data_IF_149289288216
#
_entry.id   IF_149289288216
#
_cell.length_a   1.000
_cell.length_b   1.000
_cell.length_c   1.000
_cell.angle_alpha   90.00
_cell.angle_beta   90.00
_cell.angle_gamma   90.00
#
_symmetry.space_group_name_H-M   'P 1'
#
loop_
_entity.id
_entity.type
_entity.pdbx_description
1 polymer ?
#
# COMPACT_ATOMS: atom_id res chain seq x y z
N UNK A 1 21.49 0.17 33.51
CA UNK A 1 22.64 -0.91 32.85
C UNK A 1 22.01 -1.36 31.84
N UNK A 2 21.67 -1.45 30.70
CA UNK A 2 21.51 -2.37 29.67
C UNK A 2 22.51 -3.52 29.34
N UNK A 3 22.40 -4.20 29.89
CA UNK A 3 23.35 -5.91 29.13
C UNK A 3 23.16 -5.94 27.56
N UNK A 4 24.30 -5.58 26.92
CA UNK A 4 24.81 -5.79 25.72
C UNK A 4 25.47 -7.26 25.58
N UNK A 5 24.63 -8.31 24.64
CA UNK A 5 25.20 -9.93 24.43
C UNK A 5 25.72 -9.81 22.81
N UNK A 6 26.68 -10.44 22.49
CA UNK A 6 26.77 -11.22 21.20
C UNK A 6 26.72 -12.23 21.09
N UNK A 7 26.48 -12.86 19.93
CA UNK A 7 26.25 -14.09 19.07
C UNK A 7 27.44 -14.51 18.61
N UNK A 8 28.01 -15.09 18.61
CA UNK A 8 29.44 -15.89 17.94
C UNK A 8 29.19 -17.70 17.43
N UNK A 9 29.45 -17.59 15.80
CA UNK A 9 29.64 -19.00 15.61
C UNK A 9 30.94 -19.50 15.07
N UNK A 10 31.74 -19.54 15.31
CA UNK A 10 33.19 -19.83 14.83
C UNK A 10 33.72 -18.29 14.09
N UNK A 11 34.05 -18.04 13.34
CA UNK A 11 34.50 -16.78 12.99
C UNK A 11 33.56 -15.87 13.17
N UNK A 12 32.07 -15.69 12.86
CA UNK A 12 31.20 -14.89 12.65
C UNK A 12 30.79 -14.29 14.19
N UNK A 13 30.86 -12.97 13.85
CA UNK A 13 29.43 -12.46 15.24
C UNK A 13 28.40 -11.46 15.02
N UNK A 14 27.73 -11.58 15.89
CA UNK A 14 26.40 -10.80 15.67
C UNK A 14 26.10 -10.26 16.29
N UNK A 15 25.61 -9.23 16.91
CA UNK A 15 25.15 -7.81 17.93
C UNK A 15 23.43 -8.75 17.67
N UNK A 16 23.05 -9.91 18.06
CA UNK A 16 22.16 -10.44 18.24
C UNK A 16 21.27 -10.97 19.79
N UNK A 17 19.94 -10.33 20.70
CA UNK A 17 19.75 -10.99 21.68
C UNK A 17 19.54 -12.37 21.57
N UNK A 18 18.60 -12.83 20.50
CA UNK A 18 19.01 -14.34 20.88
C UNK A 18 17.32 -14.61 21.22
N UNK A 19 16.87 -15.80 21.76
CA UNK A 19 17.26 -17.40 21.48
C UNK A 19 18.19 -17.58 20.19
N UNK A 20 19.60 -18.60 20.33
CA UNK A 20 19.24 -19.13 19.13
C UNK A 20 19.71 -21.05 19.22
N UNK A 21 19.64 -21.50 17.88
CA UNK A 21 19.48 -22.85 18.02
C UNK A 21 21.08 -23.33 18.74
N UNK A 22 20.94 -24.33 19.21
CA UNK A 22 22.56 -25.01 20.02
C UNK A 22 23.62 -25.23 18.66
N UNK A 23 22.88 -25.69 17.51
CA UNK A 23 23.76 -25.70 16.53
C UNK A 23 23.56 -25.83 14.86
N UNK A 24 24.36 -25.24 13.99
CA UNK A 24 24.20 -24.84 12.97
C UNK A 24 23.62 -26.57 12.11
N UNK A 25 24.09 -27.55 12.26
CA UNK A 25 23.45 -28.79 12.22
C UNK A 25 22.25 -29.01 12.01
N UNK A 26 21.52 -28.47 13.06
CA UNK A 26 19.88 -28.35 13.30
C UNK A 26 18.97 -28.13 11.99
N UNK A 27 19.77 -27.01 10.98
CA UNK A 27 19.15 -26.01 10.46
C UNK A 27 18.95 -27.13 8.88
N UNK A 28 18.31 -27.85 8.64
CA UNK A 28 18.79 -28.69 7.46
C UNK A 28 17.74 -28.33 6.16
N UNK A 29 16.73 -27.47 6.71
CA UNK A 29 14.97 -27.18 5.80
C UNK A 29 15.33 -25.79 6.00
N UNK A 30 16.30 -25.20 4.72
CA UNK A 30 16.15 -23.62 4.66
C UNK A 30 16.31 -23.61 3.36
N UNK A 31 15.53 -22.41 2.72
CA UNK A 31 15.81 -21.58 1.01
C UNK A 31 15.62 -20.64 0.84
N UNK A 32 16.64 -19.50 0.80
CA UNK A 32 16.61 -18.25 0.01
C UNK A 32 15.70 -17.72 -1.23
N UNK A 33 14.70 -16.95 -0.87
CA UNK A 33 13.35 -16.67 -1.78
C UNK A 33 13.17 -15.95 -2.78
N UNK A 34 14.43 -14.69 -2.13
CA UNK A 34 14.21 -13.07 -3.51
C UNK A 34 15.28 -12.49 -2.28
N UNK A 35 15.53 -11.40 -3.30
CA UNK A 35 16.42 -10.65 -3.13
C UNK A 35 15.36 -9.07 -3.53
N UNK A 36 15.59 -8.02 -1.84
CA UNK A 36 15.06 -6.68 -2.60
C UNK A 36 15.97 -5.88 -2.15
N UNK A 37 15.74 -4.79 -2.75
CA UNK A 37 16.45 -3.62 -1.99
C UNK A 37 15.94 -2.68 -0.79
N UNK A 38 16.36 -2.14 0.49
CA UNK A 38 16.06 -1.92 1.60
C UNK A 38 16.50 -0.23 1.82
N UNK A 39 15.71 0.01 2.52
CA UNK A 39 16.06 1.94 3.11
C UNK A 39 16.48 1.55 4.79
N UNK A 40 17.28 2.37 5.33
CA UNK A 40 17.51 1.96 6.89
C UNK A 40 16.51 2.99 7.38
N UNK A 41 16.01 2.34 8.32
CA UNK A 41 13.95 2.84 8.81
C UNK A 41 13.46 3.58 7.80
N UNK A 42 13.35 3.24 7.00
CA UNK A 42 12.51 3.41 5.64
C UNK A 42 12.72 4.70 4.62
N UNK A 43 13.85 5.48 5.22
CA UNK A 43 14.26 6.52 4.62
C UNK A 43 15.12 6.26 3.36
N UNK A 44 14.75 6.99 2.15
CA UNK A 44 15.55 6.75 0.68
C UNK A 44 16.59 8.02 0.73
N UNK A 45 16.89 8.65 1.82
CA UNK A 45 18.27 9.26 1.99
C UNK A 45 19.24 8.39 2.25
N UNK A 46 19.04 7.84 3.01
CA UNK A 46 20.07 6.30 3.28
C UNK A 46 20.79 5.54 2.24
N UNK A 47 21.47 5.35 2.38
CA UNK A 47 22.51 4.19 1.71
C UNK A 47 21.45 3.02 1.47
N UNK A 48 21.24 2.44 -0.18
CA UNK A 48 20.45 1.26 -0.23
C UNK A 48 21.10 -0.25 0.62
N UNK A 49 20.20 -0.67 0.92
CA UNK A 49 20.84 -1.90 1.13
C UNK A 49 20.37 -3.12 0.97
N UNK A 50 21.01 -4.46 0.47
CA UNK A 50 20.75 -5.28 0.22
C UNK A 50 19.88 -6.20 1.10
N UNK A 51 18.70 -6.40 1.02
CA UNK A 51 17.91 -7.06 2.14
C UNK A 51 17.52 -9.16 0.98
N UNK A 52 18.01 -10.20 1.60
CA UNK A 52 17.91 -11.07 0.93
C UNK A 52 16.54 -11.85 2.08
N UNK A 53 15.92 -12.08 1.28
CA UNK A 53 14.51 -13.13 2.19
C UNK A 53 15.11 -14.37 1.90
N UNK A 54 14.89 -15.55 3.23
CA UNK A 54 14.82 -17.08 3.34
C UNK A 54 13.40 -17.40 4.26
N UNK A 55 13.05 -18.69 3.91
CA UNK A 55 12.43 -19.27 5.32
C UNK A 55 13.05 -20.96 5.57
N UNK A 56 12.82 -20.76 6.61
CA UNK A 56 13.57 -22.22 7.46
C UNK A 56 12.32 -22.73 8.24
N UNK A 57 12.56 -24.36 8.29
CA UNK A 57 11.38 -25.07 9.16
C UNK A 57 12.54 -26.54 9.28
N UNK A 58 11.32 -27.42 10.42
CA UNK A 58 12.13 -28.08 10.76
C UNK A 58 11.94 -29.32 10.11
N UNK A 59 11.33 -29.81 9.22
CA UNK A 59 10.93 -30.65 8.19
C UNK A 59 11.40 -30.10 7.22
N UNK A 60 11.69 -30.70 6.11
CA UNK A 60 11.71 -31.06 4.60
C UNK A 60 10.47 -30.64 3.92
N UNK A 61 9.25 -31.43 4.49
CA UNK A 61 8.27 -31.91 3.65
C UNK A 61 7.33 -30.64 4.18
N UNK A 62 7.84 -29.68 5.45
CA UNK A 62 6.92 -28.51 5.65
C UNK A 62 7.81 -27.29 4.77
N UNK A 63 9.03 -27.10 4.60
CA UNK A 63 9.36 -26.33 3.33
C UNK A 63 9.11 -26.36 1.85
N UNK A 64 8.97 -27.95 1.75
CA UNK A 64 8.48 -28.31 0.63
C UNK A 64 7.07 -27.52 0.23
N UNK A 65 5.95 -28.03 1.34
CA UNK A 65 4.71 -27.68 1.32
C UNK A 65 4.64 -25.83 1.36
N UNK A 66 5.52 -25.02 1.96
CA UNK A 66 5.22 -23.71 2.02
C UNK A 66 6.11 -23.30 0.60
N UNK A 67 6.77 -23.81 0.04
CA UNK A 67 7.21 -23.44 -1.20
C UNK A 67 6.33 -23.59 -2.64
N UNK A 68 5.56 -24.64 -2.32
CA UNK A 68 4.19 -25.23 -3.28
C UNK A 68 3.48 -24.40 -2.99
N UNK A 69 3.21 -23.58 -1.95
CA UNK A 69 1.91 -22.61 -0.93
C UNK A 69 2.25 -21.26 -1.98
N UNK A 70 3.68 -20.82 -1.90
CA UNK A 70 4.26 -19.37 -2.79
C UNK A 70 4.01 -19.44 -4.43
N UNK A 71 4.27 -20.84 -4.75
CA UNK A 71 3.95 -20.72 -6.16
C UNK A 71 2.66 -20.10 -6.33
N UNK A 72 1.38 -21.27 -5.69
CA UNK A 72 0.27 -20.91 -5.64
C UNK A 72 -0.14 -19.89 -5.65
N UNK A 73 -0.07 -18.85 -4.65
CA UNK A 73 0.03 -17.52 -4.65
C UNK A 73 0.54 -16.90 -5.51
N UNK A 74 1.81 -16.88 -6.00
CA UNK A 74 2.32 -16.25 -7.40
C UNK A 74 1.72 -16.16 -8.64
N UNK A 75 1.30 -17.43 -8.76
CA UNK A 75 -0.18 -17.50 -9.91
C UNK A 75 -1.62 -16.70 -9.33
N UNK A 76 -1.93 -16.55 -8.86
CA UNK A 76 -3.14 -15.52 -8.26
C UNK A 76 -2.85 -14.00 -8.06
N UNK A 77 -1.67 -13.53 -8.15
CA UNK A 77 -0.98 -12.49 -8.06
C UNK A 77 -2.44 -11.16 -8.67
N UNK A 78 -2.65 -10.18 -8.66
CA UNK A 78 -3.50 -9.91 -9.20
C UNK A 78 -2.48 -9.10 -10.94
N UNK A 79 -1.46 -8.60 -10.69
CA UNK A 79 -0.39 -8.33 -11.11
C UNK A 79 -0.09 -8.95 -12.50
N UNK A 80 -0.36 -10.35 -12.45
CA UNK A 80 -0.11 -11.50 -13.37
C UNK A 80 -1.39 -11.33 -14.24
N UNK A 81 -2.47 -12.07 -13.39
CA UNK A 81 -3.65 -12.32 -13.93
C UNK A 81 -4.01 -11.03 -14.76
N UNK A 82 -4.23 -9.73 -14.11
CA UNK A 82 -4.06 -8.57 -15.08
C UNK A 82 -3.25 -8.31 -16.00
N UNK A 83 -2.33 -8.57 -15.98
CA UNK A 83 -1.42 -8.38 -17.09
C UNK A 83 -1.89 -10.03 -18.53
N UNK A 84 -2.20 -10.66 -17.84
CA UNK A 84 -2.28 -12.25 -18.75
C UNK A 84 -3.93 -12.08 -19.27
N UNK A 85 -4.90 -11.66 -18.54
CA UNK A 85 -6.06 -11.38 -19.28
C UNK A 85 -6.96 -9.68 -19.53
N UNK A 86 -5.55 -9.27 -20.04
CA UNK A 86 -5.89 -8.15 -20.30
C UNK A 86 -6.91 -6.53 -19.85
N UNK A 87 -6.48 -6.62 -18.38
CA UNK A 87 -7.33 -6.22 -17.57
C UNK A 87 -6.73 -4.19 -17.56
N UNK A 88 -5.57 -4.18 -17.40
CA UNK A 88 -4.76 -3.22 -17.14
C UNK A 88 -3.16 -3.06 -17.18
N UNK A 89 -2.56 -2.09 -17.42
CA UNK A 89 -1.30 -1.87 -17.48
C UNK A 89 -0.78 -0.97 -16.53
N UNK A 90 0.65 -1.21 -16.31
CA UNK A 90 1.29 0.10 -15.81
C UNK A 90 2.90 1.14 -16.88
N UNK A 91 2.80 2.04 -16.68
CA UNK A 91 3.54 2.85 -17.49
C UNK A 91 4.35 3.98 -17.07
N UNK A 92 6.16 3.99 -16.95
CA UNK A 92 6.61 4.54 -16.42
C UNK A 92 6.10 6.37 -16.40
N UNK A 93 5.20 6.76 -17.14
CA UNK A 93 4.39 8.10 -17.71
C UNK A 93 3.61 7.89 -15.98
N UNK A 94 2.88 6.86 -15.67
CA UNK A 94 1.93 7.08 -14.41
C UNK A 94 2.48 5.93 -13.61
N UNK A 95 3.01 6.21 -12.94
CA UNK A 95 3.69 5.31 -11.47
C UNK A 95 3.06 5.14 -10.08
N UNK A 96 2.52 4.31 -10.37
CA UNK A 96 1.19 4.01 -9.27
C UNK A 96 -0.11 4.36 -9.49
N UNK A 97 -0.34 4.44 -11.05
CA UNK A 97 -1.35 5.00 -11.67
C UNK A 97 -1.74 3.98 -12.76
N UNK A 98 -2.56 2.86 -12.82
CA UNK A 98 -3.42 1.74 -13.25
C UNK A 98 -3.78 2.75 -14.53
N UNK A 99 -3.46 1.80 -15.99
CA UNK A 99 -4.15 2.26 -17.21
C UNK A 99 -5.36 1.62 -16.77
N UNK A 100 -6.52 1.62 -17.09
CA UNK A 100 -7.63 0.57 -17.33
C UNK A 100 -7.88 -0.34 -18.54
N UNK A 101 -7.69 -1.07 -18.99
CA UNK A 101 -8.07 -1.62 -20.45
C UNK A 101 -9.09 -1.83 -20.98
N UNK A 102 -10.32 -1.79 -21.57
CA UNK A 102 -11.39 -2.46 -21.98
C UNK A 102 -12.13 -3.35 -21.02
N UNK A 103 -11.69 -4.89 -21.18
CA UNK A 103 -11.92 -5.52 -20.44
C UNK A 103 -12.05 -5.04 -18.53
N UNK A 104 -11.14 -4.75 -18.57
CA UNK A 104 -10.76 -4.14 -16.89
C UNK A 104 -11.91 -2.87 -16.93
N UNK A 105 -12.39 -2.02 -17.59
CA UNK A 105 -13.62 -0.77 -17.54
C UNK A 105 -14.63 -1.39 -17.27
N UNK A 106 -15.26 -2.59 -18.18
CA UNK A 106 -15.99 -3.61 -17.49
C UNK A 106 -16.45 -3.87 -16.35
N UNK A 107 -15.33 -4.61 -16.13
CA UNK A 107 -15.96 -5.26 -14.46
C UNK A 107 -15.71 -4.32 -13.32
N UNK A 108 -14.78 -3.00 -13.58
CA UNK A 108 -15.32 -1.68 -12.65
C UNK A 108 -16.43 -1.14 -12.76
N UNK A 109 -16.79 -1.35 -14.36
CA UNK A 109 -18.22 -0.31 -13.97
C UNK A 109 -19.36 -1.28 -13.37
N UNK A 110 -19.42 -2.80 -13.72
CA UNK A 110 -19.92 -3.61 -12.85
C UNK A 110 -20.00 -3.61 -11.24
N UNK A 111 -18.91 -3.54 -10.45
CA UNK A 111 -18.50 -2.74 -9.35
C UNK A 111 -18.88 -2.00 -8.87
N UNK A 112 -19.04 -0.48 -9.50
CA UNK A 112 -19.15 0.58 -9.13
C UNK A 112 -20.64 1.03 -9.49
N UNK A 113 -21.48 -0.18 -10.44
CA UNK A 113 -22.85 -0.16 -10.81
C UNK A 113 -23.83 -0.40 -9.41
N UNK A 114 -22.88 -1.81 -9.17
CA UNK A 114 -23.98 -2.50 -7.78
C UNK A 114 -23.64 -1.65 -6.75
N UNK A 115 -22.54 -1.28 -6.67
CA UNK A 115 -22.02 0.07 -5.09
C UNK A 115 -22.90 1.10 -5.21
N UNK A 116 -23.21 1.93 -6.46
CA UNK A 116 -24.63 2.67 -6.38
C UNK A 116 -25.57 2.09 -6.17
N UNK A 117 -25.61 1.01 -6.86
CA UNK A 117 -27.88 0.38 -6.44
C UNK A 117 -27.96 0.21 -4.67
N UNK A 118 -26.93 -0.23 -4.24
CA UNK A 118 -26.89 -0.56 -2.79
C UNK A 118 -26.58 0.75 -2.12
N UNK A 119 -26.01 2.04 -2.71
CA UNK A 119 -26.22 3.25 -2.23
C UNK A 119 -27.79 3.72 -2.32
N UNK A 120 -27.92 3.74 -3.00
CA UNK A 120 -29.58 3.91 -3.59
C UNK A 120 -30.43 3.66 -2.64
N UNK A 121 -30.05 2.15 -2.73
CA UNK A 121 -31.01 1.43 -1.94
C UNK A 121 -30.97 2.32 -0.02
N UNK A 122 -30.28 2.14 0.05
CA UNK A 122 -29.60 2.58 1.49
C UNK A 122 -29.93 3.97 1.67
N UNK A 123 -30.56 4.72 0.76
CA UNK A 123 -31.06 5.83 1.02
C UNK A 123 -30.12 7.63 0.77
N UNK A 124 -28.64 6.81 0.55
CA UNK A 124 -27.46 7.91 -0.23
C UNK A 124 -28.26 8.61 -1.34
N UNK A 125 -27.32 9.53 -1.12
CA UNK A 125 -27.59 10.74 -2.43
C UNK A 125 -25.92 11.03 -3.02
N UNK A 126 -26.10 10.64 -3.70
CA UNK A 126 -24.77 10.55 -4.94
C UNK A 126 -24.33 11.70 -5.19
N UNK A 127 -23.43 12.32 -4.79
CA UNK A 127 -22.09 13.61 -5.39
C UNK A 127 -21.10 13.79 -5.63
N UNK A 128 -20.69 14.51 -6.32
CA UNK A 128 -19.69 15.01 -7.11
C UNK A 128 -18.49 16.14 -6.57
N UNK A 129 -17.77 16.30 -6.08
CA UNK A 129 -16.78 17.00 -5.63
C UNK A 129 -15.67 17.51 -7.06
N UNK A 130 -15.03 18.81 -7.00
CA UNK A 130 -13.74 18.76 -7.79
C UNK A 130 -12.74 17.85 -6.85
N UNK A 131 -11.27 17.57 -7.82
CA UNK A 131 -10.20 16.89 -7.47
C UNK A 131 -9.32 17.50 -7.17
N UNK A 132 -9.36 18.85 -7.22
CA UNK A 132 -8.12 19.79 -7.51
C UNK A 132 -8.83 20.72 -6.93
N UNK A 133 -8.40 21.21 -5.74
CA UNK A 133 -8.86 22.21 -4.38
C UNK A 133 -7.98 22.83 -3.72
N UNK A 134 -8.23 24.53 -3.38
CA UNK A 134 -7.49 25.70 -2.63
C UNK A 134 -7.23 24.97 -1.86
N UNK A 135 -5.82 25.50 -1.43
CA UNK A 135 -5.14 25.14 0.09
C UNK A 135 -6.00 25.86 1.04
N UNK A 136 -6.62 26.47 1.11
CA UNK A 136 -7.40 27.01 2.16
C UNK A 136 -8.58 26.02 2.64
N UNK A 137 -9.13 25.10 1.92
CA UNK A 137 -10.05 24.01 2.40
C UNK A 137 -8.79 22.97 3.21
N UNK A 138 -8.32 23.19 2.86
CA UNK A 138 -7.59 21.53 3.68
C UNK A 138 -6.47 21.84 4.64
N UNK A 139 -6.18 23.21 5.08
CA UNK A 139 -5.62 24.35 6.03
C UNK A 139 -6.97 24.16 7.45
N UNK A 140 -8.12 24.43 6.46
CA UNK A 140 -9.43 24.65 7.58
C UNK A 140 -9.66 23.50 8.33
N UNK A 141 -9.94 22.38 7.17
CA UNK A 141 -10.19 21.31 7.87
C UNK A 141 -9.14 20.70 8.91
N UNK A 142 -7.71 21.02 9.08
CA UNK A 142 -6.46 20.30 9.73
C UNK A 142 -6.16 19.75 8.54
N UNK A 143 -6.69 18.73 7.49
CA UNK A 143 -5.55 18.04 6.85
C UNK A 143 -4.57 18.58 6.46
N UNK A 144 -3.88 19.70 6.16
CA UNK A 144 -2.87 20.13 5.90
C UNK A 144 -1.69 19.80 7.07
N UNK A 145 -2.12 19.54 8.05
CA UNK A 145 -1.22 20.01 9.18
C UNK A 145 -0.80 18.06 9.34
N UNK A 146 -1.58 17.09 9.22
CA UNK A 146 -1.34 16.01 8.99
C UNK A 146 -1.15 15.28 8.01
N UNK A 147 -2.06 15.41 6.46
CA UNK A 147 -1.14 15.05 5.26
C UNK A 147 -0.56 15.50 3.79
N UNK A 148 -0.11 16.61 4.54
CA UNK A 148 0.71 17.39 3.48
C UNK A 148 1.86 16.82 2.74
N UNK A 149 2.35 15.70 3.73
CA UNK A 149 3.52 14.84 3.05
C UNK A 149 3.15 13.94 2.39
N UNK A 150 1.98 13.41 2.34
CA UNK A 150 0.97 12.64 1.52
C UNK A 150 0.19 12.96 0.67
N UNK A 151 0.06 14.37 0.15
CA UNK A 151 -0.63 15.21 -0.91
C UNK A 151 0.50 15.71 -1.96
N UNK A 152 -0.32 16.03 -3.14
CA UNK A 152 0.16 16.29 -4.30
C UNK A 152 -0.05 17.84 -4.57
N UNK A 153 0.55 18.48 -4.89
CA UNK A 153 0.17 20.01 -5.19
C UNK A 153 0.23 20.19 -6.79
N UNK A 154 -0.46 21.42 -6.95
CA UNK A 154 0.12 22.09 -7.80
C UNK A 154 -0.28 23.48 -7.59
N UNK A 155 -0.12 24.82 -8.54
CA UNK A 155 -0.18 26.13 -8.77
C UNK A 155 -0.69 26.68 -9.65
N UNK A 156 -1.94 26.84 -9.64
CA UNK A 156 -2.94 27.87 -10.73
C UNK A 156 -2.83 29.34 -10.73
N UNK A 157 -2.57 30.05 -12.07
CA UNK A 157 -2.06 30.95 -11.70
C UNK A 157 -1.13 31.57 -10.52
N UNK A 158 -1.38 32.53 -9.61
CA UNK A 158 -0.75 32.96 -8.38
C UNK A 158 -0.81 32.04 -7.14
N UNK A 159 -2.29 31.11 -7.16
CA UNK A 159 -2.90 30.51 -5.79
C UNK A 159 -2.13 28.89 -5.83
N UNK A 160 -2.30 28.48 -4.45
CA UNK A 160 -1.91 26.87 -4.36
C UNK A 160 -2.99 26.31 -4.44
N UNK A 161 -3.19 24.97 -4.95
CA UNK A 161 -4.12 23.86 -4.62
C UNK A 161 -2.94 22.86 -4.35
N UNK A 162 -4.13 21.12 -3.94
CA UNK A 162 -4.13 20.41 -4.08
C UNK A 162 -4.77 19.70 -4.45
N UNK A 163 -4.69 18.41 -4.97
CA UNK A 163 -5.57 16.93 -5.36
C UNK A 163 -5.71 16.54 -4.21
N UNK A 164 -7.39 16.36 -4.23
CA UNK A 164 -7.45 15.63 -3.02
C UNK A 164 -7.33 14.32 -2.22
N UNK A 165 -6.40 14.61 -1.24
CA UNK A 165 -6.25 13.62 -0.48
C UNK A 165 -7.60 12.49 -0.17
N UNK A 166 -8.80 12.60 -0.05
CA UNK A 166 -9.96 12.56 0.48
C UNK A 166 -11.27 13.54 0.38
N UNK A 167 -12.00 12.67 0.40
CA UNK A 167 -13.59 13.47 -0.08
C UNK A 167 -14.41 14.58 1.13
N UNK A 168 -14.42 13.67 2.17
CA UNK A 168 -14.43 14.76 3.50
C UNK A 168 -15.17 16.32 2.92
N UNK A 169 -14.13 16.75 3.00
CA UNK A 169 -13.80 18.54 2.99
C UNK A 169 -15.24 19.23 1.55
N UNK A 170 -15.04 18.09 1.07
CA UNK A 170 -16.12 18.42 -0.31
C UNK A 170 -17.12 17.97 -0.55
N UNK A 171 -17.47 17.12 0.83
CA UNK A 171 -18.73 16.80 1.36
C UNK A 171 -19.45 17.47 1.72
N UNK A 172 -18.78 18.02 3.00
CA UNK A 172 -18.75 19.46 3.88
C UNK A 172 -19.76 20.43 3.41
N UNK A 173 -18.70 21.10 2.20
CA UNK A 173 -19.32 22.32 1.21
C UNK A 173 -20.43 21.80 0.43
N UNK A 174 -20.80 21.01 0.43
CA UNK A 174 -21.65 20.78 -0.47
C UNK A 174 -22.95 21.06 1.10
N UNK A 175 -22.84 20.00 2.35
CA UNK A 175 -23.84 19.87 2.89
C UNK A 175 -24.12 21.46 3.49
N UNK A 176 -22.76 22.76 3.67
CA UNK A 176 -23.16 23.72 3.87
C UNK A 176 -23.65 24.54 2.78
N UNK A 177 -23.77 23.77 1.44
CA UNK A 177 -24.47 25.16 0.37
C UNK A 177 -25.72 25.54 0.63
N UNK A 178 -26.83 24.69 1.57
CA UNK A 178 -28.08 24.71 2.13
C UNK A 178 -28.07 24.77 4.20
N UNK A 179 -29.28 25.19 4.23
CA UNK A 179 -29.70 25.62 5.40
C UNK A 179 -30.21 24.11 5.84
N UNK A 180 -30.20 23.53 6.82
CA UNK A 180 -30.69 22.01 7.39
C UNK A 180 -31.57 21.95 8.79
N UNK A 181 -32.75 21.49 8.83
CA UNK A 181 -32.90 21.78 9.86
C UNK A 181 -32.63 20.73 10.79
N UNK A 182 -33.00 20.13 12.35
CA UNK A 182 -32.29 19.03 12.50
C UNK A 182 -33.34 17.62 12.40
N UNK A 183 -34.71 18.08 11.46
CA UNK A 183 -35.06 17.12 11.25
C UNK A 183 -34.89 16.50 9.63
N UNK A 184 -33.75 17.33 9.09
CA UNK A 184 -33.29 16.58 7.55
C UNK A 184 -32.59 15.87 8.08
#
# INVERSE_FOLDING_TARGET
>A
DDMVTLYQQGDFIDLCRGPHIPSTGKLKAFKLLSIAGAYWRGNEKNKMLQRIYGASFDKKSELDNYLKLIEEAKRRDHRKVGKDLDLFSFHDEGVGFPFFHPKGMVLRNILEDYWKEEHYKSGYTEVKTPVILNKSLWMKSGHWDHYKENMYFTRIDEEDYAIKPMNCPGGILIYKSTLHSYRD
#
